data_IF_326544555390
#
_entry.id   IF_326544555390
#
_cell.length_a   1.000
_cell.length_b   1.000
_cell.length_c   1.000
_cell.angle_alpha   90.00
_cell.angle_beta   90.00
_cell.angle_gamma   90.00
#
_symmetry.space_group_name_H-M   'P 1'
#
loop_
_entity.id
_entity.type
_entity.pdbx_description
1 polymer ?
#
# COMPACT_ATOMS: atom_id res chain seq x y z
N UNK A 1 -19.51 33.93 -17.52
CA UNK A 1 -18.61 33.16 -18.59
C UNK A 1 -18.61 31.20 -18.00
N UNK A 2 -19.28 30.72 -18.54
CA UNK A 2 -19.34 29.40 -18.07
C UNK A 2 -18.15 28.69 -18.31
N UNK A 3 -17.36 27.28 -17.29
CA UNK A 3 -16.75 27.11 -17.42
C UNK A 3 -17.40 25.74 -18.12
N UNK A 4 -16.89 25.14 -19.38
CA UNK A 4 -17.69 23.87 -20.30
C UNK A 4 -16.75 22.61 -19.03
N UNK A 5 -17.49 22.10 -18.44
CA UNK A 5 -16.73 20.82 -18.34
C UNK A 5 -15.96 20.02 -19.10
N UNK A 6 -14.21 19.39 -18.87
CA UNK A 6 -14.06 18.82 -19.61
C UNK A 6 -14.28 17.38 -20.49
N UNK A 7 -15.36 17.29 -21.15
CA UNK A 7 -15.38 16.13 -21.88
C UNK A 7 -14.30 15.20 -21.71
N UNK A 8 -13.90 14.43 -20.72
CA UNK A 8 -12.72 13.32 -21.32
C UNK A 8 -13.37 12.41 -22.33
N UNK A 9 -12.49 12.28 -23.48
CA UNK A 9 -12.94 11.33 -24.33
C UNK A 9 -13.49 10.32 -23.39
N UNK A 10 -14.25 9.54 -23.94
CA UNK A 10 -14.54 8.12 -23.45
C UNK A 10 -13.52 7.30 -24.33
N UNK A 11 -12.58 7.16 -23.68
CA UNK A 11 -12.10 5.58 -24.55
C UNK A 11 -12.74 4.37 -24.12
N UNK A 12 -13.49 3.99 -25.59
CA UNK A 12 -13.85 2.67 -25.22
C UNK A 12 -12.79 1.64 -24.33
N UNK A 13 -13.18 1.60 -23.38
CA UNK A 13 -12.36 0.55 -22.87
C UNK A 13 -12.78 -0.70 -23.34
N UNK A 14 -11.51 -1.69 -23.78
CA UNK A 14 -11.33 -2.61 -24.51
C UNK A 14 -11.62 -3.76 -23.12
N UNK A 15 -12.68 -4.58 -23.12
CA UNK A 15 -12.94 -5.73 -22.51
C UNK A 15 -11.72 -6.86 -23.23
N UNK A 16 -11.66 -7.07 -21.96
CA UNK A 16 -10.38 -8.20 -21.72
C UNK A 16 -10.73 -9.37 -20.96
N UNK A 17 -10.13 -10.77 -21.26
CA UNK A 17 -10.84 -11.92 -20.90
C UNK A 17 -8.97 -12.47 -20.03
N UNK A 18 -9.18 -12.96 -18.69
CA UNK A 18 -8.12 -13.62 -18.25
C UNK A 18 -8.94 -14.39 -17.16
N UNK A 19 -7.57 -15.26 -16.43
CA UNK A 19 -7.76 -16.14 -15.27
C UNK A 19 -7.24 -15.89 -14.06
N UNK A 20 -8.25 -16.17 -13.11
CA UNK A 20 -7.81 -16.03 -12.11
C UNK A 20 -8.63 -16.98 -11.05
N UNK A 21 -7.36 -17.76 -10.83
CA UNK A 21 -7.90 -19.10 -10.17
C UNK A 21 -8.47 -20.44 -11.00
N UNK A 22 -8.10 -20.06 -11.70
CA UNK A 22 -8.86 -20.85 -12.90
C UNK A 22 -10.31 -20.72 -13.48
N UNK A 23 -10.84 -19.54 -12.66
CA UNK A 23 -12.05 -19.02 -13.27
C UNK A 23 -11.92 -17.61 -14.79
N UNK A 24 -12.35 -17.57 -15.63
CA UNK A 24 -12.28 -16.64 -16.84
C UNK A 24 -13.18 -15.77 -15.80
N UNK A 25 -12.34 -14.76 -16.26
CA UNK A 25 -12.93 -13.23 -15.42
C UNK A 25 -12.95 -12.41 -16.72
N UNK A 26 -13.65 -11.29 -16.78
CA UNK A 26 -13.67 -10.00 -17.97
C UNK A 26 -13.52 -8.33 -17.36
N UNK A 27 -12.91 -8.14 -17.21
CA UNK A 27 -12.32 -7.08 -17.06
C UNK A 27 -12.02 -5.47 -18.06
N UNK A 28 -11.55 -4.56 -17.77
CA UNK A 28 -11.71 -3.80 -18.74
C UNK A 28 -9.86 -3.47 -18.70
N UNK A 29 -9.07 -3.10 -19.46
CA UNK A 29 -7.70 -3.42 -20.08
C UNK A 29 -7.00 -2.22 -19.37
N UNK A 30 -5.66 -2.63 -18.67
CA UNK A 30 -5.40 -1.81 -18.02
C UNK A 30 -5.76 -1.05 -16.29
N UNK A 31 -6.55 -1.93 -15.88
CA UNK A 31 -7.48 -1.94 -14.57
C UNK A 31 -6.00 -2.73 -13.76
N UNK A 32 -5.95 -2.16 -12.46
CA UNK A 32 -4.98 -3.20 -11.50
C UNK A 32 -5.50 -4.52 -11.18
N UNK A 33 -4.34 -4.97 -11.62
CA UNK A 33 -5.40 -6.78 -11.34
C UNK A 33 -5.65 -7.01 -9.83
N UNK A 34 -5.25 -5.99 -8.67
CA UNK A 34 -5.76 -6.10 -7.42
C UNK A 34 -7.48 -5.87 -7.55
N UNK A 35 -7.97 -4.81 -8.11
CA UNK A 35 -9.65 -4.47 -8.58
C UNK A 35 -10.14 -5.21 -9.60
N UNK A 36 -9.15 -6.18 -10.08
CA UNK A 36 -10.34 -6.63 -11.46
C UNK A 36 -10.50 -8.51 -10.12
N UNK A 37 -9.42 -8.86 -9.55
CA UNK A 37 -9.36 -9.30 -8.41
C UNK A 37 -10.62 -9.32 -7.04
N UNK A 38 -10.66 -8.44 -6.67
CA UNK A 38 -11.42 -7.98 -5.71
C UNK A 38 -13.24 -8.16 -6.03
N UNK A 39 -13.55 -7.58 -7.42
CA UNK A 39 -14.54 -7.69 -8.14
C UNK A 39 -14.87 -9.07 -8.33
N UNK A 40 -13.98 -10.03 -8.01
CA UNK A 40 -14.71 -11.40 -7.92
C UNK A 40 -15.33 -12.41 -6.45
N UNK A 41 -14.61 -10.81 -5.86
CA UNK A 41 -15.29 -11.79 -4.51
C UNK A 41 -13.61 -12.05 -2.92
N UNK A 42 -13.11 -11.71 -4.31
CA UNK A 42 -11.29 -12.29 -2.93
C UNK A 42 -10.85 -11.02 -2.54
N UNK A 43 -10.58 -11.42 -1.21
CA UNK A 43 -9.94 -10.33 -0.84
C UNK A 43 -8.50 -10.68 -0.42
N UNK A 44 -7.47 -10.06 -1.18
CA UNK A 44 -5.59 -10.22 -1.04
C UNK A 44 -5.77 -9.03 -0.02
N UNK A 45 -4.93 -9.19 1.17
CA UNK A 45 -4.06 -8.37 1.44
C UNK A 45 -3.62 -7.10 1.57
N UNK A 46 -3.26 -6.14 1.90
CA UNK A 46 -2.89 -5.05 1.12
C UNK A 46 -2.80 -3.93 2.37
N UNK A 47 -2.03 -3.41 2.74
CA UNK A 47 -1.76 -2.13 3.58
C UNK A 47 -1.57 -0.80 3.13
N UNK A 48 -1.18 -0.97 1.90
CA UNK A 48 -0.81 0.65 1.13
C UNK A 48 -2.15 0.58 -0.14
N UNK A 49 -2.51 0.04 -0.10
CA UNK A 49 -3.34 0.24 -1.37
C UNK A 49 -5.13 0.76 -1.13
N UNK A 50 -5.68 1.95 -1.57
CA UNK A 50 -6.51 2.64 -1.23
C UNK A 50 -7.42 2.47 -2.71
N UNK A 51 -8.53 2.30 -2.89
CA UNK A 51 -9.62 2.93 -4.13
C UNK A 51 -9.45 4.14 -4.69
N UNK A 52 -9.06 4.72 -4.18
CA UNK A 52 -9.26 6.70 -4.21
C UNK A 52 -7.70 6.83 -5.19
N UNK A 53 -6.91 5.99 -4.75
CA UNK A 53 -5.59 6.84 -5.20
C UNK A 53 -4.58 5.82 -6.15
N UNK A 54 -4.05 6.43 -6.86
CA UNK A 54 -2.71 5.59 -7.23
C UNK A 54 -2.25 4.94 -6.16
N UNK A 55 -1.45 3.39 -6.12
CA UNK A 55 -1.31 2.33 -5.66
C UNK A 55 -0.03 3.00 -5.58
N UNK A 56 1.18 3.06 -4.29
CA UNK A 56 2.00 2.74 -4.29
C UNK A 56 2.85 2.01 -4.20
N UNK A 57 2.24 0.75 -3.55
CA UNK A 57 3.10 -0.35 -3.93
C UNK A 57 3.91 -0.91 -2.86
N UNK A 58 4.46 -0.44 -1.91
CA UNK A 58 5.35 -0.29 -0.92
C UNK A 58 5.37 -1.45 -0.20
N UNK A 59 3.75 -1.83 0.57
CA UNK A 59 3.61 -3.26 1.51
C UNK A 59 4.25 -4.31 0.92
N UNK A 60 3.87 -5.04 -0.05
CA UNK A 60 4.10 -6.21 -0.56
C UNK A 60 3.63 -7.29 0.18
N UNK A 61 2.17 -6.75 0.13
CA UNK A 61 1.35 -8.04 0.86
C UNK A 61 0.28 -8.80 -0.39
N UNK A 62 0.06 -7.66 -1.57
CA UNK A 62 -0.99 -8.08 -2.80
C UNK A 62 -0.24 -9.01 -3.40
N UNK A 63 0.68 -9.69 -3.08
CA UNK A 63 1.07 -10.61 -4.06
C UNK A 63 0.14 -11.92 -4.34
N UNK A 64 0.75 -11.51 -6.02
CA UNK A 64 0.23 -12.94 -6.97
C UNK A 64 0.94 -13.77 -7.81
N UNK A 65 0.97 -14.84 -8.19
CA UNK A 65 1.49 -15.00 -9.31
C UNK A 65 0.78 -15.20 -10.67
N UNK A 66 1.57 -14.48 -11.38
CA UNK A 66 1.29 -14.56 -12.88
C UNK A 66 1.70 -15.74 -13.74
N UNK A 67 1.42 -16.56 -14.18
CA UNK A 67 2.41 -17.59 -15.51
C UNK A 67 2.99 -17.05 -16.22
N UNK A 68 3.79 -18.10 -15.85
CA UNK A 68 5.20 -17.31 -16.77
C UNK A 68 6.16 -16.75 -16.04
N UNK A 69 5.94 -15.71 -14.76
CA UNK A 69 6.68 -14.78 -14.09
C UNK A 69 7.19 -16.09 -12.42
N UNK A 70 8.62 -15.85 -12.83
CA UNK A 70 9.76 -16.88 -12.17
C UNK A 70 9.20 -15.79 -10.48
N UNK A 71 8.75 -14.75 -10.23
CA UNK A 71 8.61 -14.19 -8.87
C UNK A 71 6.87 -13.69 -9.00
N UNK A 72 6.49 -13.32 -7.21
CA UNK A 72 5.43 -12.70 -7.17
C UNK A 72 5.15 -11.50 -7.87
N UNK A 73 4.08 -11.08 -8.37
CA UNK A 73 3.87 -9.90 -8.98
C UNK A 73 2.98 -8.95 -7.62
N UNK A 74 2.92 -7.60 -7.51
CA UNK A 74 2.38 -6.58 -6.87
C UNK A 74 1.02 -6.60 -7.51
N UNK A 75 -0.06 -7.00 -7.14
CA UNK A 75 -1.41 -6.97 -8.36
C UNK A 75 -1.97 -5.56 -7.75
N UNK A 76 -1.49 -4.60 -7.25
CA UNK A 76 -2.02 -3.16 -6.56
C UNK A 76 -1.12 -2.43 -7.93
N UNK A 77 -0.57 -2.43 -8.37
CA UNK A 77 0.51 -2.21 -9.13
C UNK A 77 0.75 -2.52 -10.71
N UNK A 78 0.40 -4.06 -11.26
CA UNK A 78 0.48 -4.61 -12.11
C UNK A 78 -1.17 -4.21 -12.88
N UNK A 79 -1.20 -4.21 -14.14
CA UNK A 79 -2.22 -3.88 -15.06
C UNK A 79 -2.77 -5.59 -15.39
N UNK A 80 -3.90 -5.58 -15.64
CA UNK A 80 -4.67 -6.40 -16.11
C UNK A 80 -4.67 -6.43 -17.82
N UNK A 81 -4.25 -7.65 -18.32
CA UNK A 81 -4.25 -7.53 -19.94
C UNK A 81 -4.67 -8.83 -20.14
N UNK A 82 -5.20 -9.03 -21.47
CA UNK A 82 -5.83 -10.47 -22.07
C UNK A 82 -4.84 -11.27 -21.89
N UNK A 83 -5.48 -12.55 -21.55
CA UNK A 83 -4.71 -13.60 -21.49
C UNK A 83 -4.05 -14.18 -20.42
N UNK A 84 -3.83 -13.13 -19.59
CA UNK A 84 -2.98 -12.94 -17.96
C UNK A 84 -3.72 -14.86 -17.05
N UNK A 85 -3.19 -15.44 -16.76
CA UNK A 85 -3.18 -16.69 -15.70
C UNK A 85 -2.89 -16.20 -14.36
N UNK A 86 -3.99 -15.63 -13.72
CA UNK A 86 -3.23 -15.26 -12.03
C UNK A 86 -3.10 -16.18 -10.49
N UNK A 87 -2.91 -17.03 -10.06
CA UNK A 87 -3.22 -17.80 -9.03
C UNK A 87 -3.03 -16.52 -7.58
N UNK A 88 -3.97 -16.70 -6.70
CA UNK A 88 -4.08 -16.05 -5.69
C UNK A 88 -3.61 -16.26 -4.18
N UNK A 89 -3.36 -17.57 -4.23
CA UNK A 89 -2.95 -18.29 -3.24
C UNK A 89 -1.98 -19.83 -3.68
N UNK A 90 -1.35 -20.02 -2.21
CA UNK A 90 -0.44 -20.94 -2.18
C UNK A 90 0.76 -20.65 -1.13
N UNK A 91 1.32 -21.43 -1.12
CA UNK A 91 2.50 -21.83 0.06
C UNK A 91 3.50 -20.63 -0.06
N UNK A 92 4.19 -20.70 -1.40
CA UNK A 92 4.89 -19.76 -2.12
C UNK A 92 4.12 -18.16 -1.56
N UNK A 93 3.05 -18.06 -1.95
CA UNK A 93 2.61 -16.45 -1.81
C UNK A 93 2.75 -16.35 -0.51
N UNK A 94 1.69 -17.61 0.58
CA UNK A 94 2.07 -17.29 2.01
C UNK A 94 3.24 -16.62 2.60
N UNK A 95 3.96 -17.62 1.96
CA UNK A 95 5.82 -17.41 2.38
C UNK A 95 6.15 -15.77 1.93
N UNK A 96 5.81 -15.64 0.25
CA UNK A 96 6.47 -14.13 0.37
C UNK A 96 5.60 -13.26 1.23
N UNK A 97 4.34 -13.38 1.48
CA UNK A 97 3.81 -12.00 2.47
C UNK A 97 4.21 -12.34 3.49
N UNK A 98 4.30 -13.13 4.34
CA UNK A 98 5.06 -13.31 5.91
C UNK A 98 6.97 -12.63 5.70
N UNK A 99 7.49 -12.84 5.18
CA UNK A 99 8.72 -12.01 4.54
C UNK A 99 8.28 -10.42 4.51
N UNK A 100 7.55 -10.06 3.99
CA UNK A 100 7.17 -8.76 4.04
C UNK A 100 6.62 -8.42 5.35
N UNK A 101 5.82 -8.96 5.98
CA UNK A 101 5.50 -9.25 7.21
C UNK A 101 6.57 -9.11 8.15
N UNK A 102 7.36 -9.46 8.39
CA UNK A 102 8.40 -9.36 9.13
C UNK A 102 9.68 -8.79 8.49
N UNK A 103 9.66 -8.18 7.59
CA UNK A 103 10.65 -6.81 6.88
C UNK A 103 9.76 -5.32 7.59
N UNK A 104 8.65 -5.40 7.45
CA UNK A 104 7.89 -4.59 8.08
C UNK A 104 8.24 -4.49 9.81
N UNK A 105 8.44 -5.24 10.25
CA UNK A 105 8.46 -5.57 11.78
C UNK A 105 9.87 -5.28 12.18
N UNK A 106 10.76 -5.77 11.21
CA UNK A 106 11.99 -5.73 11.37
C UNK A 106 12.47 -4.44 12.51
N UNK A 107 11.84 -3.40 11.50
CA UNK A 107 11.98 -2.22 11.37
C UNK A 107 10.86 -1.08 12.39
N UNK A 108 9.71 -1.74 12.82
CA UNK A 108 8.84 -1.27 13.77
C UNK A 108 8.85 -1.50 15.01
N UNK A 109 8.34 -0.45 15.90
CA UNK A 109 8.41 -0.28 17.61
C UNK A 109 7.61 -1.92 17.46
N UNK A 110 8.35 -2.97 18.58
CA UNK A 110 7.53 -3.88 18.76
C UNK A 110 6.67 -4.32 20.09
N UNK A 111 5.96 -2.93 20.31
CA UNK A 111 5.62 -2.41 21.75
C UNK A 111 3.79 -2.61 21.78
N UNK A 112 3.44 -2.86 20.99
CA UNK A 112 2.02 -3.12 20.43
C UNK A 112 1.10 -3.11 21.70
N UNK A 113 1.24 -3.66 23.00
CA UNK A 113 0.22 -3.65 23.98
C UNK A 113 0.26 -2.01 25.06
N UNK A 114 1.11 -1.39 23.96
CA UNK A 114 1.46 0.23 24.67
C UNK A 114 0.84 1.33 23.57
N UNK A 115 0.90 0.55 22.39
CA UNK A 115 0.57 1.46 21.41
C UNK A 115 -0.85 1.75 20.93
N UNK A 116 -1.28 2.51 20.79
CA UNK A 116 -2.64 3.88 20.25
C UNK A 116 -3.23 3.23 19.16
N UNK A 117 -2.32 2.28 18.11
CA UNK A 117 -2.95 1.19 17.32
C UNK A 117 -3.40 0.01 17.69
N UNK A 118 -3.27 -0.56 18.64
CA UNK A 118 -3.76 -1.82 19.43
C UNK A 118 -5.11 -2.19 19.02
N UNK A 119 -5.63 -3.74 18.19
CA UNK A 119 -6.34 -3.94 18.09
C UNK A 119 -7.28 -3.22 16.88
N UNK A 120 -6.55 -2.54 16.21
CA UNK A 120 -6.94 -1.56 15.16
C UNK A 120 -5.70 -1.42 13.99
N UNK A 121 -5.14 -2.45 14.25
CA UNK A 121 -3.70 -2.19 13.04
C UNK A 121 -3.72 -3.10 12.14
N UNK A 122 -3.37 -2.67 10.99
CA UNK A 122 -3.35 -3.41 9.45
C UNK A 122 -2.17 -4.16 9.71
N UNK A 123 -0.81 -3.69 10.20
CA UNK A 123 0.20 -4.77 9.97
C UNK A 123 0.18 -5.59 11.65
N UNK A 124 -0.28 -5.68 12.53
CA UNK A 124 -0.80 -6.42 13.84
C UNK A 124 -1.59 -7.57 13.07
N UNK A 125 -2.13 -7.44 12.38
CA UNK A 125 -3.37 -8.15 11.78
C UNK A 125 -2.78 -9.29 11.20
N UNK A 126 -1.78 -8.45 10.21
CA UNK A 126 -0.80 -9.00 9.19
C UNK A 126 -0.02 -10.00 9.76
N UNK A 127 -0.05 -9.83 10.97
CA UNK A 127 1.20 -10.50 11.75
C UNK A 127 0.86 -11.94 12.01
N UNK A 128 -0.52 -11.49 12.69
CA UNK A 128 -1.42 -12.44 13.08
C UNK A 128 -1.27 -13.57 12.01
N UNK A 129 -1.95 -13.30 11.21
CA UNK A 129 -2.56 -14.26 9.86
C UNK A 129 -1.51 -14.57 9.26
N UNK A 130 -0.40 -14.18 9.48
CA UNK A 130 1.01 -15.06 8.73
C UNK A 130 1.74 -15.82 9.85
N UNK A 131 1.36 -15.55 10.66
CA UNK A 131 2.43 -16.44 11.69
C UNK A 131 3.50 -15.88 12.52
N UNK A 132 3.81 -14.49 12.48
CA UNK A 132 4.86 -13.53 12.71
C UNK A 132 4.89 -13.10 14.54
N UNK A 133 5.99 -14.34 15.22
CA UNK A 133 5.89 -14.26 16.88
C UNK A 133 7.03 -14.15 17.07
N UNK A 134 8.44 -14.18 15.87
CA UNK A 134 9.52 -14.15 16.50
C UNK A 134 10.45 -13.23 15.61
N UNK A 135 11.02 -12.05 15.48
CA UNK A 135 12.02 -11.36 14.72
C UNK A 135 13.17 -11.42 15.67
N UNK A 136 14.24 -11.98 15.19
CA UNK A 136 15.34 -12.31 15.71
C UNK A 136 16.71 -11.49 15.57
N UNK A 137 16.06 -10.68 14.22
CA UNK A 137 17.62 -9.18 13.77
C UNK A 137 16.38 -8.36 13.49
N UNK A 138 15.41 -7.85 14.58
CA UNK A 138 14.92 -6.44 14.59
C UNK A 138 16.00 -5.65 14.73
N UNK A 139 15.96 -4.78 14.24
CA UNK A 139 16.76 -3.40 13.79
C UNK A 139 15.67 -2.19 14.21
N UNK A 140 15.26 -1.99 15.30
CA UNK A 140 14.16 -0.34 15.33
C UNK A 140 14.49 0.69 14.93
N UNK A 141 14.02 1.21 14.16
CA UNK A 141 14.45 2.53 13.92
C UNK A 141 14.15 3.48 14.95
N UNK A 142 15.23 4.37 15.34
CA UNK A 142 14.79 5.40 15.82
C UNK A 142 15.07 6.64 15.16
N UNK A 143 14.31 7.51 15.37
CA UNK A 143 13.49 8.63 14.63
C UNK A 143 13.37 9.99 15.69
N UNK A 144 13.90 10.63 16.09
CA UNK A 144 13.26 11.53 16.98
C UNK A 144 11.99 11.99 16.21
N UNK A 145 10.87 12.08 17.58
CA UNK A 145 9.38 12.91 16.95
C UNK A 145 9.92 14.50 16.31
N UNK A 146 9.37 14.60 15.39
CA UNK A 146 9.00 16.20 14.75
C UNK A 146 8.08 16.59 15.99
N UNK A 147 8.02 17.76 16.79
CA UNK A 147 7.12 18.07 17.66
C UNK A 147 6.94 19.97 17.29
N UNK A 148 7.71 20.19 15.51
CA UNK A 148 7.49 21.36 15.62
C UNK A 148 5.99 22.30 15.02
N UNK A 149 5.06 21.27 14.85
CA UNK A 149 3.77 21.83 14.43
C UNK A 149 3.26 22.03 15.77
N UNK A 150 2.43 23.21 16.16
CA UNK A 150 1.73 23.28 17.48
C UNK A 150 0.61 22.16 17.35
N UNK A 151 -0.35 21.64 16.24
CA UNK A 151 -1.33 20.89 15.93
C UNK A 151 -1.15 19.04 15.70
N UNK A 152 0.25 19.08 15.45
CA UNK A 152 0.78 17.27 14.75
C UNK A 152 2.01 17.15 15.52
N UNK A 153 2.20 16.03 16.21
CA UNK A 153 3.26 15.49 16.42
C UNK A 153 3.49 14.36 15.29
N UNK A 154 4.63 14.60 14.74
CA UNK A 154 4.79 13.14 13.40
C UNK A 154 6.29 12.44 14.19
N UNK A 155 5.41 10.95 15.19
CA UNK A 155 6.38 9.47 15.11
C UNK A 155 6.41 8.94 13.97
N UNK A 156 7.43 9.03 13.10
CA UNK A 156 7.74 8.34 11.80
C UNK A 156 8.23 6.73 12.25
N UNK A 157 8.66 6.25 13.87
CA UNK A 157 8.95 5.59 14.04
C UNK A 157 8.10 4.30 13.67
N UNK A 158 6.54 4.47 14.06
CA UNK A 158 5.65 3.94 13.73
C UNK A 158 4.90 3.82 12.23
N UNK A 159 5.75 4.25 11.18
CA UNK A 159 5.22 4.38 9.94
C UNK A 159 5.86 3.42 9.39
N UNK A 160 4.72 2.73 8.74
CA UNK A 160 4.62 1.58 7.72
C UNK A 160 5.46 2.20 5.87
N UNK A 161 5.37 3.35 5.67
CA UNK A 161 5.48 3.97 4.60
C UNK A 161 4.43 3.59 3.29
N UNK A 162 3.13 3.77 4.02
CA UNK A 162 2.15 3.19 3.06
C UNK A 162 1.60 4.31 1.74
N UNK A 163 2.07 5.95 2.02
CA UNK A 163 2.10 6.83 1.28
C UNK A 163 0.47 7.15 1.12
N UNK A 164 -0.34 6.38 2.30
CA UNK A 164 -1.81 7.37 2.35
C UNK A 164 -1.79 8.63 2.46
N UNK A 165 -1.11 9.09 3.77
CA UNK A 165 -1.43 10.66 3.88
C UNK A 165 -0.66 11.58 3.13
N UNK A 166 0.57 10.94 2.52
CA UNK A 166 0.63 12.14 1.22
C UNK A 166 -0.13 11.59 -0.02
N UNK A 167 -1.31 10.83 -0.24
CA UNK A 167 -2.26 10.96 -1.62
C UNK A 167 -2.99 11.57 -1.05
N UNK A 168 -3.73 11.29 0.10
CA UNK A 168 -4.84 12.39 0.54
C UNK A 168 -4.68 13.99 0.86
N UNK A 169 -2.76 14.45 1.31
CA UNK A 169 -2.62 15.34 1.17
C UNK A 169 -2.77 16.52 -0.29
N UNK A 170 -2.31 15.45 -1.00
CA UNK A 170 -1.96 15.69 -2.32
C UNK A 170 -3.25 15.89 -3.38
N UNK A 171 -4.11 14.60 -3.04
CA UNK A 171 -5.32 14.24 -4.47
C UNK A 171 -6.28 14.88 -3.90
N UNK A 172 -6.60 14.62 -2.37
CA UNK A 172 -7.63 15.11 -1.97
C UNK A 172 -8.17 16.02 -1.12
N UNK A 173 -6.99 16.83 -0.61
CA UNK A 173 -6.87 18.32 0.06
C UNK A 173 -6.41 19.41 -1.01
N UNK A 174 -6.03 18.60 -1.98
CA UNK A 174 -4.58 19.55 -3.02
C UNK A 174 -3.72 20.13 -2.37
N UNK A 175 -3.39 20.19 -1.34
CA UNK A 175 -2.38 20.70 -0.58
C UNK A 175 -1.31 20.77 -1.04
N UNK A 176 -1.06 19.52 -1.08
CA UNK A 176 0.35 18.98 -1.61
C UNK A 176 1.79 19.32 -0.15
N UNK A 177 1.81 19.46 1.23
CA UNK A 177 2.24 19.83 2.03
C UNK A 177 3.00 18.91 2.33
N UNK A 178 2.67 16.85 2.16
CA UNK A 178 3.59 16.19 2.55
C UNK A 178 5.02 15.42 1.21
N UNK A 179 5.74 14.95 1.71
CA UNK A 179 6.90 14.32 0.96
C UNK A 179 7.26 12.96 1.87
N UNK A 180 7.98 12.21 1.04
CA UNK A 180 8.52 11.07 1.09
C UNK A 180 10.28 11.82 1.05
N UNK A 181 11.18 11.84 2.45
CA UNK A 181 12.33 11.71 2.34
C UNK A 181 13.12 10.41 2.87
N UNK A 182 14.31 9.70 2.23
CA UNK A 182 15.13 8.79 2.72
C UNK A 182 16.22 9.34 3.34
N UNK A 183 15.86 8.98 4.93
CA UNK A 183 16.95 9.37 5.85
C UNK A 183 17.27 8.33 6.53
N UNK A 184 18.10 7.75 7.10
CA UNK A 184 18.94 6.91 8.16
C UNK A 184 18.69 5.54 7.63
N UNK A 185 18.22 5.57 5.93
CA UNK A 185 17.88 4.30 5.49
C UNK A 185 16.37 3.83 5.26
N UNK A 186 15.70 4.45 6.11
CA UNK A 186 14.33 4.34 6.08
C UNK A 186 13.83 5.49 5.67
N UNK A 187 12.40 5.46 4.18
CA UNK A 187 11.55 6.04 4.06
C UNK A 187 10.41 6.81 5.17
N UNK A 188 10.61 8.18 5.22
CA UNK A 188 10.07 8.96 6.37
C UNK A 188 9.02 9.77 5.32
N UNK A 189 7.87 9.81 6.08
CA UNK A 189 7.14 11.17 5.36
C UNK A 189 7.63 12.31 6.20
N UNK A 190 7.54 13.56 5.52
CA UNK A 190 7.89 14.68 6.11
C UNK A 190 7.14 16.07 5.64
N UNK A 191 7.18 17.09 5.95
CA UNK A 191 6.64 18.24 5.42
C UNK A 191 7.75 18.83 4.31
N UNK A 192 6.97 19.26 3.07
CA UNK A 192 7.63 19.99 2.28
C UNK A 192 8.16 21.05 2.66
N UNK A 193 9.81 21.62 2.02
CA UNK A 193 10.32 22.72 2.87
C UNK A 193 10.79 22.20 4.50
N UNK A 194 11.26 23.28 4.89
CA UNK A 194 12.16 23.16 6.17
C UNK A 194 11.33 23.53 7.46
N UNK A 195 10.32 24.08 7.31
CA UNK A 195 8.75 24.57 8.25
C UNK A 195 7.96 23.62 9.12
N UNK A 196 7.47 23.42 9.93
CA UNK A 196 6.43 22.81 10.51
C UNK A 196 5.52 22.73 9.50
N UNK A 197 4.88 21.54 9.24
CA UNK A 197 3.52 21.46 8.60
C UNK A 197 2.84 22.66 8.43
N UNK A 198 2.78 23.29 7.15
CA UNK A 198 2.07 24.29 7.02
C UNK A 198 0.79 24.05 5.93
N UNK A 199 -0.17 23.67 7.07
CA UNK A 199 -1.41 22.92 6.75
C UNK A 199 -2.39 23.22 7.99
N UNK A 200 -4.04 23.85 7.18
CA UNK A 200 -4.47 24.47 8.09
C UNK A 200 -5.73 23.61 8.98
N UNK A 201 -5.46 22.31 8.90
CA UNK A 201 -6.38 21.04 9.22
C UNK A 201 -5.14 20.44 10.03
#
# INVERSE_FOLDING_TARGET
>A
MGLKPATNPEVEAVAIELSIDGKIVTAKDGVSLYDVISSTGKIIPAMCYHYTFDPFGSCGMCLVMQEGKKAPVRSCTAKAAAGMVIRTEGDDLFQARKKAVEKHLSVHPLDCPVCDADGHCELQDMAFQHGVTNLANAKQKFIPEDTRSPVLDFNMNRCIACAECINVCKDVLMIDALQFMKKGGFNQVVPKGDLALSCEF
#
